data_IF_186764786720
#
_entry.id   IF_186764786720
#
_cell.length_a   1.000
_cell.length_b   1.000
_cell.length_c   1.000
_cell.angle_alpha   90.00
_cell.angle_beta   90.00
_cell.angle_gamma   90.00
#
_symmetry.space_group_name_H-M   'P 1'
#
loop_
_entity.id
_entity.type
_entity.pdbx_description
1 polymer ?
#
# COMPACT_ATOMS: atom_id res chain seq x y z
N UNK A 1 -3.53 2.26 7.06
CA UNK A 1 -4.46 2.99 7.60
C UNK A 1 -6.09 3.04 7.52
N UNK A 2 -6.39 2.44 6.37
CA UNK A 2 -7.75 1.19 6.09
C UNK A 2 -7.69 0.44 6.43
N UNK A 3 -7.59 -0.08 7.80
CA UNK A 3 -8.16 -1.28 8.17
C UNK A 3 -10.08 -2.18 8.20
N UNK A 4 -10.01 -2.90 6.98
CA UNK A 4 -11.03 -3.17 6.73
C UNK A 4 -11.02 -4.24 5.71
N UNK A 5 -11.83 -5.30 5.04
CA UNK A 5 -11.74 -5.93 4.04
C UNK A 5 -10.62 -6.78 3.73
N UNK A 6 -10.06 -6.45 2.73
CA UNK A 6 -8.49 -7.39 1.82
C UNK A 6 -7.21 -6.71 3.14
N UNK A 7 -7.20 -5.39 2.83
CA UNK A 7 -6.30 -4.71 3.81
C UNK A 7 -6.06 -5.33 4.85
N UNK A 8 -7.72 -5.53 6.15
CA UNK A 8 -7.22 -6.21 7.45
C UNK A 8 -6.93 -7.20 7.09
N UNK A 9 -7.59 -8.48 6.02
CA UNK A 9 -7.34 -9.94 5.98
C UNK A 9 -5.08 -9.76 6.01
N UNK A 10 -4.78 -9.20 5.35
CA UNK A 10 -3.40 -8.72 4.60
C UNK A 10 -2.65 -8.80 5.83
N UNK A 11 -2.88 -7.94 6.59
CA UNK A 11 -2.01 -7.26 7.82
C UNK A 11 -2.45 -8.37 9.20
N UNK A 12 -3.63 -8.55 9.32
CA UNK A 12 -4.19 -9.81 9.62
C UNK A 12 -2.77 -11.55 9.99
N UNK A 13 -2.93 -11.64 8.73
CA UNK A 13 -2.44 -12.75 7.96
C UNK A 13 -0.85 -12.30 8.21
N UNK A 14 -0.49 -11.45 8.33
CA UNK A 14 1.26 -10.73 8.01
C UNK A 14 1.76 -11.09 9.85
N UNK A 15 0.76 -10.43 10.45
CA UNK A 15 0.71 -10.57 11.94
C UNK A 15 0.80 -11.89 12.00
N UNK A 16 0.16 -12.82 11.59
CA UNK A 16 -0.08 -14.24 12.40
C UNK A 16 1.02 -15.47 12.31
N UNK A 17 1.29 -15.20 10.41
CA UNK A 17 2.42 -16.25 9.87
C UNK A 17 3.21 -15.76 9.73
N UNK A 18 3.87 -14.54 9.94
CA UNK A 18 5.50 -13.99 10.21
C UNK A 18 6.17 -14.52 11.63
N UNK A 19 7.11 -14.72 11.00
CA UNK A 19 8.32 -15.13 12.15
C UNK A 19 8.77 -13.88 13.29
N UNK A 20 8.15 -12.84 12.74
CA UNK A 20 8.21 -11.59 13.56
C UNK A 20 7.18 -11.20 14.34
N UNK A 21 7.57 -10.47 15.56
CA UNK A 21 6.64 -9.88 16.01
C UNK A 21 6.17 -8.53 15.05
N UNK A 22 4.73 -8.73 15.33
CA UNK A 22 4.15 -7.66 14.66
C UNK A 22 3.35 -6.85 15.09
N UNK A 23 2.93 -5.42 15.18
CA UNK A 23 2.47 -4.94 15.64
C UNK A 23 1.41 -3.61 14.72
N UNK A 24 0.24 -3.83 14.83
CA UNK A 24 -0.58 -3.48 13.97
C UNK A 24 -1.31 -1.46 14.59
N UNK A 25 -0.47 -0.28 13.69
CA UNK A 25 -1.00 0.42 13.91
C UNK A 25 -2.44 0.88 13.25
N UNK A 26 -3.29 0.57 13.49
CA UNK A 26 -4.61 1.37 12.60
C UNK A 26 -5.60 1.91 12.92
N UNK A 27 -6.83 2.66 11.39
CA UNK A 27 -7.73 3.07 11.49
C UNK A 27 -8.79 2.57 11.53
N UNK A 28 -10.36 2.77 11.48
CA UNK A 28 -11.14 1.92 11.08
C UNK A 28 -11.55 2.16 9.55
N UNK A 29 -11.54 1.18 8.77
CA UNK A 29 -11.81 0.77 7.58
C UNK A 29 -12.71 1.86 6.98
N UNK A 30 -12.58 2.92 7.01
CA UNK A 30 -14.23 3.90 6.43
C UNK A 30 -13.48 5.19 5.76
N UNK A 31 -14.52 5.99 5.05
CA UNK A 31 -14.21 7.04 4.73
C UNK A 31 -12.26 6.74 3.89
N UNK A 32 -11.98 5.64 2.59
CA UNK A 32 -11.09 5.94 2.24
C UNK A 32 -10.18 6.88 1.86
N UNK A 33 -10.79 8.16 1.57
CA UNK A 33 -10.17 9.14 1.05
C UNK A 33 -9.73 10.66 2.16
N UNK A 34 -10.45 9.99 3.13
CA UNK A 34 -9.76 10.94 4.34
C UNK A 34 -9.02 10.16 4.84
N UNK A 35 -8.69 8.85 4.99
CA UNK A 35 -7.27 7.78 5.49
C UNK A 35 -6.42 8.42 4.40
N UNK A 36 -6.53 8.50 3.38
CA UNK A 36 -5.04 8.72 2.46
C UNK A 36 -4.47 10.29 2.77
N UNK A 37 -5.46 11.31 3.57
CA UNK A 37 -4.85 12.54 3.77
C UNK A 37 -4.62 12.63 5.21
N UNK A 38 -5.38 12.36 5.92
CA UNK A 38 -5.27 12.17 7.58
C UNK A 38 -5.08 11.14 7.94
N UNK A 39 -4.66 9.86 7.56
CA UNK A 39 -4.32 8.89 8.07
C UNK A 39 -2.83 8.53 9.02
N UNK A 40 -1.75 9.35 8.18
CA UNK A 40 -0.63 10.02 8.05
C UNK A 40 -0.38 10.53 9.85
N UNK A 41 -1.62 11.56 9.78
CA UNK A 41 -0.99 12.26 11.14
C UNK A 41 -1.85 11.58 12.16
N UNK A 42 -2.62 10.74 12.52
CA UNK A 42 -3.40 9.95 13.07
C UNK A 42 -1.96 8.98 13.83
N UNK A 43 -1.85 8.29 12.32
CA UNK A 43 -1.02 7.13 12.69
C UNK A 43 0.48 7.38 13.62
N UNK A 44 0.67 8.72 13.02
CA UNK A 44 2.30 8.75 13.63
C UNK A 44 1.74 9.37 15.29
N UNK A 45 0.98 9.99 15.62
CA UNK A 45 0.69 9.66 16.81
C UNK A 45 0.60 8.90 18.07
N UNK A 46 -0.13 7.62 17.10
CA UNK A 46 -0.22 6.15 17.34
C UNK A 46 1.75 5.69 17.68
N UNK A 47 2.24 6.01 16.71
CA UNK A 47 3.58 5.47 16.48
C UNK A 47 4.23 6.18 17.91
N UNK A 48 4.13 7.28 17.78
CA UNK A 48 4.79 7.97 19.08
C UNK A 48 4.65 7.04 20.54
N UNK A 49 3.30 7.19 20.62
CA UNK A 49 2.77 6.42 21.99
C UNK A 49 3.56 4.64 22.05
N UNK A 50 4.19 4.64 21.36
CA UNK A 50 4.65 3.41 21.19
C UNK A 50 5.68 3.58 22.43
N UNK A 51 5.85 2.23 23.23
CA UNK A 51 6.72 2.01 24.47
C UNK A 51 8.63 1.89 23.68
N UNK A 52 7.75 0.85 23.20
CA UNK A 52 9.62 0.51 21.81
C UNK A 52 9.45 0.74 20.90
N UNK A 53 10.52 0.99 20.42
CA UNK A 53 11.05 1.57 18.80
C UNK A 53 10.61 0.36 17.77
N UNK A 54 10.29 0.08 16.67
CA UNK A 54 10.62 -1.44 15.67
C UNK A 54 11.28 -1.17 15.19
N UNK A 55 12.22 -2.12 14.82
CA UNK A 55 13.32 -2.21 13.84
C UNK A 55 13.08 -1.97 12.19
N UNK A 56 11.49 -2.37 11.67
CA UNK A 56 10.98 -1.46 10.33
C UNK A 56 9.57 -1.50 10.63
N UNK A 57 8.99 -0.11 9.38
CA UNK A 57 8.12 -0.14 9.63
C UNK A 57 7.34 -0.40 7.96
N UNK A 58 6.13 -0.75 8.01
CA UNK A 58 5.73 -1.52 6.74
C UNK A 58 4.55 -0.89 6.56
N UNK A 59 4.20 -0.17 5.89
CA UNK A 59 2.74 0.40 5.19
C UNK A 59 2.16 -0.04 4.18
N UNK A 60 0.81 0.37 3.95
CA UNK A 60 0.08 0.06 2.96
C UNK A 60 0.54 1.06 2.27
N UNK A 61 -0.70 0.92 0.67
CA UNK A 61 -0.27 2.20 -0.07
C UNK A 61 -1.43 3.12 0.21
N UNK A 62 -2.41 2.93 0.63
CA UNK A 62 -3.09 4.09 1.64
C UNK A 62 -2.79 5.04 2.61
N UNK A 63 -1.60 4.95 3.00
CA UNK A 63 -0.60 5.82 3.75
C UNK A 63 -0.08 6.77 3.07
N UNK A 64 0.12 7.80 3.38
CA UNK A 64 0.85 8.98 2.71
C UNK A 64 2.37 8.84 3.65
N UNK A 65 2.77 8.28 3.83
CA UNK A 65 4.43 7.61 4.03
C UNK A 65 5.39 8.92 4.06
N UNK A 66 5.17 9.75 3.09
CA UNK A 66 6.23 10.65 3.01
C UNK A 66 5.21 11.97 4.45
N UNK A 67 4.67 12.30 4.68
CA UNK A 67 4.14 12.63 5.55
C UNK A 67 3.69 11.95 6.97
N UNK A 68 3.58 11.04 6.93
CA UNK A 68 4.06 9.73 8.51
C UNK A 68 5.39 10.39 8.33
N UNK A 69 6.59 9.67 7.63
CA UNK A 69 7.91 10.05 8.09
C UNK A 69 8.52 11.17 8.51
N UNK A 70 7.69 12.13 8.19
CA UNK A 70 8.32 13.52 8.41
C UNK A 70 7.40 13.77 9.82
N UNK A 71 6.90 13.46 10.43
CA UNK A 71 6.05 13.46 11.61
C UNK A 71 6.59 12.50 12.67
N UNK A 72 7.03 11.28 12.59
CA UNK A 72 7.28 10.75 13.40
C UNK A 72 8.94 11.10 13.83
N UNK A 73 9.39 11.30 12.49
CA UNK A 73 10.93 11.80 12.95
C UNK A 73 12.11 10.64 13.08
N UNK A 74 12.24 9.75 12.49
CA UNK A 74 12.64 8.60 12.82
C UNK A 74 13.53 8.12 11.23
N UNK A 75 14.28 8.79 11.45
CA UNK A 75 15.48 8.72 9.92
C UNK A 75 16.21 7.46 9.72
N UNK A 76 16.47 6.73 11.07
CA UNK A 76 16.98 5.36 11.39
C UNK A 76 16.13 4.33 10.83
N UNK A 77 15.28 3.97 11.30
CA UNK A 77 14.65 2.98 11.53
C UNK A 77 14.16 2.74 9.72
N UNK A 78 14.00 1.55 8.54
CA UNK A 78 14.08 1.47 7.34
C UNK A 78 12.50 1.29 7.29
N UNK A 79 11.92 1.98 6.31
CA UNK A 79 10.32 1.66 5.87
C UNK A 79 10.01 1.56 4.63
N UNK A 80 9.91 0.40 4.86
CA UNK A 80 8.65 -0.16 3.15
C UNK A 80 7.53 -0.04 2.89
N UNK A 81 7.11 0.26 1.75
CA UNK A 81 5.33 0.28 1.32
C UNK A 81 4.95 -0.62 0.79
N UNK A 82 3.79 -1.30 0.99
CA UNK A 82 3.06 -2.62 0.03
C UNK A 82 1.83 -2.13 -0.65
N UNK A 83 1.91 -1.81 -2.21
CA UNK A 83 0.45 -1.80 -2.73
C UNK A 83 -0.07 -3.24 -2.83
N UNK A 84 -1.21 -2.99 -2.35
CA UNK A 84 -2.47 -3.58 -2.96
C UNK A 84 -3.38 -3.04 -4.15
N UNK A 85 -3.26 -1.96 -4.44
CA UNK A 85 -3.80 -1.23 -5.30
C UNK A 85 -2.81 -0.14 -6.08
N UNK A 86 -3.29 0.58 -6.74
CA UNK A 86 -2.41 1.67 -7.28
C UNK A 86 -3.64 2.48 -7.92
N UNK A 87 -3.84 4.07 -7.14
CA UNK A 87 -4.32 5.24 -7.31
C UNK A 87 -3.90 5.98 -8.52
N UNK A 88 -2.80 5.65 -9.45
CA UNK A 88 -2.51 5.69 -10.45
C UNK A 88 -3.62 5.39 -11.89
N UNK A 89 -4.09 4.58 -11.30
CA UNK A 89 -4.36 3.44 -12.56
C UNK A 89 -5.80 2.82 -12.13
N UNK A 90 -6.34 3.46 -11.19
CA UNK A 90 -7.92 2.96 -10.35
C UNK A 90 -9.09 3.41 -11.06
N UNK A 91 -9.72 2.57 -11.43
CA UNK A 91 -11.05 3.14 -12.68
C UNK A 91 -12.10 3.60 -11.78
N UNK A 92 -12.17 4.91 -12.01
CA UNK A 92 -13.02 6.03 -11.39
C UNK A 92 -13.83 5.09 -11.89
N UNK A 93 -15.47 5.09 -10.50
CA UNK A 93 -16.72 5.17 -10.97
C UNK A 93 -17.15 6.06 -11.43
N UNK A 94 -17.79 6.02 -12.76
CA UNK A 94 -18.78 7.29 -13.47
C UNK A 94 -19.97 8.26 -12.32
N UNK A 95 -20.17 7.49 -11.59
CA UNK A 95 -20.78 8.59 -10.12
C UNK A 95 -20.26 8.77 -9.59
N UNK A 96 -18.95 8.85 -9.59
CA UNK A 96 -17.67 9.53 -8.61
C UNK A 96 -17.58 10.87 -8.95
N UNK A 97 -17.85 12.18 -8.23
CA UNK A 97 -18.07 13.64 -8.53
C UNK A 97 -16.48 14.09 -8.94
N UNK A 98 -15.35 12.83 -7.95
CA UNK A 98 -13.93 13.77 -8.06
C UNK A 98 -13.35 13.69 -9.54
N UNK A 99 -13.55 13.02 -10.53
CA UNK A 99 -12.71 13.21 -11.98
C UNK A 99 -13.30 14.50 -12.43
N UNK A 100 -14.54 14.85 -11.65
CA UNK A 100 -14.79 15.94 -12.88
C UNK A 100 -13.62 17.51 -11.90
N UNK A 101 -13.40 17.23 -10.90
CA UNK A 101 -12.62 17.88 -9.92
C UNK A 101 -10.93 17.71 -9.62
N UNK A 102 -10.48 16.47 -10.53
CA UNK A 102 -9.14 16.37 -10.77
C UNK A 102 -8.85 16.18 -9.49
N UNK A 103 -9.35 15.73 -8.09
CA UNK A 103 -9.03 15.41 -7.05
C UNK A 103 -8.35 14.16 -7.06
N UNK A 104 -8.07 13.53 -8.33
CA UNK A 104 -7.53 11.78 -8.61
C UNK A 104 -5.69 12.21 -8.58
N UNK A 105 -5.55 13.05 -8.76
CA UNK A 105 -3.98 13.26 -9.12
C UNK A 105 -3.44 13.71 -7.46
N UNK A 106 -4.18 13.59 -6.99
CA UNK A 106 -3.69 14.29 -5.23
C UNK A 106 -3.18 12.68 -4.66
N UNK A 107 -4.29 11.62 -4.65
CA UNK A 107 -4.29 10.14 -4.45
C UNK A 107 -2.58 9.31 -5.12
N UNK A 108 -3.03 10.38 -6.48
CA UNK A 108 -2.02 9.15 -7.34
C UNK A 108 -0.32 9.83 -6.64
N UNK A 109 -0.40 11.04 -6.57
CA UNK A 109 0.50 11.71 -6.32
C UNK A 109 1.06 11.73 -4.51
N UNK A 110 0.47 11.00 -3.89
CA UNK A 110 0.36 10.50 -2.28
C UNK A 110 1.28 8.83 -2.91
N UNK A 111 0.32 8.10 -3.93
CA UNK A 111 1.58 6.80 -3.95
C UNK A 111 2.76 7.35 -4.86
N UNK A 112 2.87 8.26 -5.38
CA UNK A 112 4.27 8.61 -6.07
C UNK A 112 5.19 8.45 -4.83
N UNK A 113 5.09 9.75 -4.17
CA UNK A 113 5.81 10.75 -3.36
C UNK A 113 6.36 9.55 -2.14
N UNK A 114 5.10 8.33 -1.78
CA UNK A 114 5.15 7.58 -0.88
C UNK A 114 5.86 6.73 -1.48
N UNK A 115 6.13 5.85 -2.38
CA UNK A 115 7.10 5.33 -3.50
C UNK A 115 8.33 5.97 -3.27
N UNK A 116 8.71 7.33 -3.64
CA UNK A 116 9.76 8.20 -3.53
C UNK A 116 10.71 8.26 -2.51
N UNK A 117 9.83 8.04 -1.24
CA UNK A 117 10.90 8.16 0.28
C UNK A 117 10.70 6.63 0.87
N UNK A 118 10.29 5.59 0.40
CA UNK A 118 10.19 4.17 1.30
C UNK A 118 11.66 3.85 0.45
N UNK A 119 12.27 2.87 1.54
CA UNK A 119 13.49 2.05 1.40
C UNK A 119 13.23 0.86 0.54
N UNK A 120 11.83 0.43 0.94
CA UNK A 120 11.51 -0.98 -0.41
C UNK A 120 10.08 -0.46 -0.60
N UNK A 121 10.21 -0.55 -1.87
CA UNK A 121 8.66 -0.83 -2.42
C UNK A 121 8.12 -2.05 -2.97
N UNK A 122 6.93 -2.80 -2.34
CA UNK A 122 6.34 -4.06 -2.55
C UNK A 122 5.27 -3.81 -3.78
N UNK A 123 4.93 -4.50 -4.45
CA UNK A 123 3.91 -4.84 -4.84
C UNK A 123 2.91 -6.28 -5.19
N UNK A 124 2.03 -6.30 -5.08
CA UNK A 124 0.89 -7.59 -5.06
C UNK A 124 1.48 -8.74 -6.21
N UNK A 125 1.99 -8.29 -7.41
CA UNK A 125 2.32 -8.59 -8.57
C UNK A 125 3.32 -7.89 -9.55
N UNK A 126 3.69 -8.16 -10.42
CA UNK A 126 4.48 -8.49 -11.49
C UNK A 126 3.23 -7.22 -12.03
N UNK A 127 2.38 -6.94 -12.80
CA UNK A 127 0.95 -6.35 -13.13
C UNK A 127 1.10 -5.11 -12.63
N UNK A 128 0.82 -5.33 -11.03
CA UNK A 128 0.78 -4.17 -10.22
C UNK A 128 1.82 -3.34 -10.31
N UNK A 129 3.17 -3.89 -10.41
CA UNK A 129 4.29 -3.11 -10.65
C UNK A 129 4.91 -2.26 -11.53
N UNK A 130 4.28 -3.07 -12.77
CA UNK A 130 4.47 -2.65 -14.13
C UNK A 130 3.52 -1.80 -14.63
N UNK A 131 2.50 -1.42 -14.23
CA UNK A 131 0.87 -0.84 -14.22
C UNK A 131 1.38 0.56 -13.56
N UNK A 132 1.94 0.27 -12.21
CA UNK A 132 2.32 1.73 -11.55
C UNK A 132 3.58 2.12 -12.02
N UNK A 133 4.67 1.67 -12.80
CA UNK A 133 6.03 2.25 -12.93
C UNK A 133 5.66 2.83 -14.85
N UNK A 134 5.19 2.10 -15.26
CA UNK A 134 4.00 2.44 -16.34
C UNK A 134 3.57 3.65 -16.61
N UNK A 135 2.61 3.81 -15.54
CA UNK A 135 1.86 4.81 -15.60
C UNK A 135 2.33 6.15 -14.89
N UNK A 136 3.46 6.43 -14.53
CA UNK A 136 4.64 7.13 -13.80
C UNK A 136 4.68 8.26 -14.94
N UNK A 137 4.97 8.01 -16.00
CA UNK A 137 5.71 9.25 -16.81
C UNK A 137 4.60 10.01 -17.32
N UNK A 138 3.58 9.35 -17.67
CA UNK A 138 2.05 10.18 -18.39
C UNK A 138 1.69 11.01 -17.58
N UNK A 139 1.31 10.13 -15.97
CA UNK A 139 1.54 11.68 -14.55
C UNK A 139 2.24 12.66 -14.25
N UNK A 140 3.51 12.35 -14.37
CA UNK A 140 4.46 13.35 -14.61
C UNK A 140 4.49 14.39 -15.16
N UNK A 141 4.34 13.94 -16.62
CA UNK A 141 4.23 14.81 -17.61
C UNK A 141 2.92 15.82 -17.43
N UNK A 142 2.13 15.96 -16.78
CA UNK A 142 0.89 16.47 -16.21
C UNK A 142 1.18 17.78 -15.38
N UNK A 143 2.63 18.05 -14.70
CA UNK A 143 2.92 18.97 -14.17
C UNK A 143 3.84 19.89 -14.97
N UNK A 144 3.72 21.65 -14.42
CA UNK A 144 4.15 21.99 -15.29
C UNK A 144 5.84 22.24 -15.54
N UNK A 145 6.41 22.24 -14.38
CA UNK A 145 7.95 21.84 -14.73
C UNK A 145 8.23 20.85 -13.63
N UNK A 146 9.94 20.79 -13.62
CA UNK A 146 10.61 20.22 -12.68
C UNK A 146 9.86 19.04 -12.24
N UNK A 147 9.98 17.86 -13.22
CA UNK A 147 9.08 16.81 -13.32
C UNK A 147 10.36 15.13 -12.70
N UNK A 148 10.99 15.83 -12.94
CA UNK A 148 11.71 14.73 -11.87
C UNK A 148 12.18 13.43 -12.50
N UNK A 149 12.06 13.17 -13.71
CA UNK A 149 11.52 11.87 -14.68
C UNK A 149 12.34 11.17 -14.09
N UNK A 150 13.55 11.13 -13.49
CA UNK A 150 14.75 10.04 -13.26
C UNK A 150 13.80 9.23 -11.92
N UNK A 151 13.32 10.37 -10.47
CA UNK A 151 12.81 9.58 -9.82
C UNK A 151 12.16 7.99 -9.96
N UNK A 152 11.72 7.89 -11.46
CA UNK A 152 11.34 6.88 -11.40
C UNK A 152 12.09 5.33 -11.66
N UNK A 153 13.15 6.01 -12.22
CA UNK A 153 14.26 4.65 -12.00
C UNK A 153 14.71 4.60 -10.56
N UNK A 154 14.61 5.60 -9.50
CA UNK A 154 14.92 5.34 -8.33
C UNK A 154 14.21 4.38 -7.88
N UNK A 155 12.65 5.09 -8.15
CA UNK A 155 11.65 4.20 -7.65
C UNK A 155 11.36 2.38 -8.03
N UNK A 156 12.07 2.34 -9.43
CA UNK A 156 11.86 0.98 -10.34
C UNK A 156 13.34 0.31 -9.09
N UNK A 157 14.17 0.30 -8.89
CA UNK A 157 15.47 0.03 -8.35
C UNK A 157 15.19 -0.79 -6.95
N UNK A 158 13.91 0.31 -6.09
CA UNK A 158 13.95 -0.68 -5.11
C UNK A 158 12.60 -1.43 -4.76
N UNK A 159 11.67 -1.64 -6.25
CA UNK A 159 10.55 -2.30 -6.37
C UNK A 159 10.66 -3.37 -6.58
N UNK A 160 9.80 -3.99 -5.78
CA UNK A 160 10.07 -6.08 -6.29
C UNK A 160 8.44 -6.49 -5.86
N UNK A 161 8.21 -7.21 -6.34
CA UNK A 161 7.06 -8.19 -6.08
C UNK A 161 6.97 -8.92 -4.94
N UNK A 162 5.77 -9.23 -4.21
CA UNK A 162 5.50 -9.86 -2.87
C UNK A 162 4.47 -10.38 -2.75
N UNK A 163 4.23 -11.53 -3.50
CA UNK A 163 2.48 -11.88 -3.82
C UNK A 163 2.14 -12.13 -2.20
N UNK A 164 0.62 -11.59 -2.18
CA UNK A 164 -0.30 -12.25 -1.13
C UNK A 164 0.32 -13.33 -0.77
N UNK A 165 0.05 -13.43 0.43
CA UNK A 165 0.15 -15.05 0.69
C UNK A 165 -1.19 -15.66 1.57
N UNK A 166 -1.50 -16.88 0.81
CA UNK A 166 -3.08 -17.11 1.22
C UNK A 166 -2.88 -18.80 2.42
N UNK A 167 -3.90 -18.71 3.00
CA UNK A 167 -3.84 -19.98 4.12
C UNK A 167 -4.68 -20.87 3.42
N UNK A 168 -3.64 -21.83 3.20
CA UNK A 168 -4.75 -23.12 2.50
C UNK A 168 -5.22 -24.14 3.01
N UNK A 169 -5.10 -23.78 4.98
CA UNK A 169 -6.15 -24.59 5.76
C UNK A 169 -7.38 -25.20 5.51
N UNK A 170 -8.17 -24.15 5.02
CA UNK A 170 -9.33 -24.11 4.76
C UNK A 170 -10.03 -24.82 3.55
N UNK A 171 -8.60 -24.63 2.43
CA UNK A 171 -8.77 -25.67 1.26
C UNK A 171 -8.62 -26.95 1.37
N UNK A 172 -7.77 -27.19 2.24
CA UNK A 172 -7.45 -29.22 3.04
C UNK A 172 -7.95 -29.80 3.50
N UNK A 173 -8.94 -28.55 4.35
CA UNK A 173 -10.30 -29.44 5.27
C UNK A 173 -11.41 -29.61 3.80
N UNK A 174 -11.68 -28.72 2.58
CA UNK A 174 -12.71 -28.92 2.38
C UNK A 174 -12.41 -30.11 0.80
N UNK A 175 -11.02 -30.54 0.67
CA UNK A 175 -10.85 -31.94 -0.16
C UNK A 175 -11.33 -32.74 0.67
N UNK A 176 -12.32 -33.04 1.70
CA UNK A 176 -12.81 -34.39 2.48
C UNK A 176 -14.18 -34.48 1.56
N UNK A 177 -14.88 -33.40 0.72
CA UNK A 177 -16.64 -33.65 0.90
C UNK A 177 -16.52 -33.68 -0.54
N UNK A 178 -15.83 -33.52 -1.80
CA UNK A 178 -15.81 -33.60 -3.03
C UNK A 178 -16.17 -35.03 -3.69
N UNK A 179 -17.28 -35.21 -4.42
CA UNK A 179 -16.90 -37.29 -4.76
C UNK A 179 -15.79 -36.59 -5.80
N UNK A 180 -15.39 -37.56 -6.32
CA UNK A 180 -14.09 -38.03 -7.26
C UNK A 180 -15.33 -37.55 -8.70
N UNK A 181 -15.03 -36.75 -8.85
CA UNK A 181 -15.27 -36.43 -10.64
C UNK A 181 -14.98 -37.28 -11.60
N UNK A 182 -15.67 -38.33 -12.30
CA UNK A 182 -14.93 -39.58 -13.14
C UNK A 182 -14.97 -38.12 -14.03
N UNK A 183 -13.85 -38.18 -15.11
CA UNK A 183 -13.61 -37.35 -16.19
C UNK A 183 -14.17 -38.24 -17.17
N UNK A 184 -14.84 -37.62 -17.79
CA UNK A 184 -15.46 -37.74 -18.97
C UNK A 184 -14.79 -38.21 -20.67
#
# INVERSE_FOLDING_TARGET
PFFTGSHQQWAESLKTFSQHEVELLTLPGRHWKWRMHGGAVSLAGKFRALDEKPDLILVSDMLDLALFSSLIQEPSIPKAIYFHENQLTYPWSPGDPDPGLKRDNHYAFINYTSALVADRVFFNSAYHRNSFLGALPGFLQQFPDHREMENIQIIREKSAVLPLGMNFSQLAEAKEGFPENEVP
#
